data_IF_209374892756
#
_entry.id   IF_209374892756
#
_cell.length_a   1.000
_cell.length_b   1.000
_cell.length_c   1.000
_cell.angle_alpha   90.00
_cell.angle_beta   90.00
_cell.angle_gamma   90.00
#
_symmetry.space_group_name_H-M   'P 1'
#
loop_
_entity.id
_entity.type
_entity.pdbx_description
1 polymer ?
#
# COMPACT_ATOMS: atom_id res chain seq x y z
N UNK A 1 26.73 -35.71 -11.13
CA UNK A 1 26.29 -34.03 -11.15
C UNK A 1 25.22 -34.17 -10.10
N UNK A 2 24.29 -34.41 -10.27
CA UNK A 2 23.03 -34.65 -9.42
C UNK A 2 23.51 -34.19 -7.91
N UNK A 3 24.35 -35.54 -7.34
CA UNK A 3 24.90 -35.57 -5.94
C UNK A 3 25.72 -34.35 -5.24
N UNK A 4 26.52 -33.73 -6.58
CA UNK A 4 27.38 -32.93 -6.43
C UNK A 4 26.55 -31.38 -6.59
N UNK A 5 25.77 -31.22 -7.05
CA UNK A 5 24.56 -29.72 -7.10
C UNK A 5 23.75 -30.03 -5.25
N UNK A 6 23.27 -30.90 -5.18
CA UNK A 6 22.63 -31.66 -3.87
C UNK A 6 23.64 -31.49 -2.53
N UNK A 7 24.90 -31.11 -2.76
CA UNK A 7 25.56 -30.86 -1.88
C UNK A 7 26.08 -29.30 -1.58
N UNK A 8 26.37 -29.30 -3.04
CA UNK A 8 26.76 -27.68 -3.15
C UNK A 8 25.43 -26.63 -2.26
N UNK A 9 24.18 -27.45 -2.54
CA UNK A 9 22.99 -26.73 -2.30
C UNK A 9 22.42 -26.82 -1.06
N UNK A 10 22.83 -28.21 -0.06
CA UNK A 10 23.03 -28.17 1.78
C UNK A 10 23.80 -27.52 2.15
N UNK A 11 25.20 -27.24 1.47
CA UNK A 11 26.22 -25.99 1.98
C UNK A 11 25.96 -25.02 1.99
N UNK A 12 24.92 -24.50 0.69
CA UNK A 12 24.53 -23.14 0.90
C UNK A 12 23.55 -23.02 1.70
N UNK A 13 22.77 -23.82 2.44
CA UNK A 13 21.27 -23.61 2.84
C UNK A 13 22.09 -23.98 4.17
N UNK A 14 22.65 -24.52 4.72
CA UNK A 14 23.44 -24.53 5.86
C UNK A 14 24.63 -23.25 6.56
N UNK A 15 24.99 -22.83 4.93
CA UNK A 15 25.83 -21.46 5.18
C UNK A 15 24.46 -20.36 5.83
N UNK A 16 23.99 -20.44 4.87
CA UNK A 16 22.62 -19.19 4.76
C UNK A 16 22.29 -19.09 6.18
N UNK A 17 21.65 -20.28 7.15
CA UNK A 17 21.51 -20.90 8.05
C UNK A 17 22.21 -19.71 9.22
N UNK A 18 23.78 -20.26 9.16
CA UNK A 18 24.84 -19.74 9.74
C UNK A 18 24.33 -17.98 9.68
N UNK A 19 24.30 -17.17 8.58
CA UNK A 19 24.01 -15.97 8.63
C UNK A 19 23.10 -15.98 9.62
N UNK A 20 22.18 -16.11 8.96
CA UNK A 20 20.60 -15.85 10.03
C UNK A 20 20.63 -16.13 11.51
N UNK A 21 21.68 -16.68 12.36
CA UNK A 21 21.79 -17.10 13.69
C UNK A 21 22.53 -16.01 14.03
N UNK A 22 23.80 -15.78 12.75
CA UNK A 22 24.78 -14.51 13.61
C UNK A 22 24.11 -13.60 13.29
N UNK A 23 23.17 -13.00 12.29
CA UNK A 23 22.50 -11.66 12.48
C UNK A 23 21.40 -11.63 13.58
N UNK A 24 20.71 -13.03 14.01
CA UNK A 24 19.67 -12.77 15.10
C UNK A 24 20.30 -12.06 16.25
N UNK A 25 21.73 -12.91 16.58
CA UNK A 25 22.26 -12.74 17.97
C UNK A 25 22.82 -11.34 17.47
N UNK A 26 23.14 -10.44 16.58
CA UNK A 26 23.70 -9.08 16.44
C UNK A 26 22.31 -8.21 16.69
N UNK A 27 21.67 -8.53 16.02
CA UNK A 27 20.17 -7.73 16.31
C UNK A 27 20.06 -7.57 17.71
N UNK A 28 19.81 -9.18 18.37
CA UNK A 28 19.73 -8.96 19.97
C UNK A 28 20.54 -8.18 20.83
N UNK A 29 21.55 -8.23 20.66
CA UNK A 29 22.29 -7.50 21.32
C UNK A 29 22.16 -5.43 21.05
N UNK A 30 21.85 -5.32 19.60
CA UNK A 30 21.28 -4.04 19.43
C UNK A 30 20.69 -3.83 20.47
N UNK A 31 19.36 -4.69 20.24
CA UNK A 31 18.13 -4.41 21.11
C UNK A 31 18.30 -4.29 22.62
N UNK A 32 18.98 -5.35 23.15
CA UNK A 32 19.60 -5.34 24.36
C UNK A 32 20.49 -3.39 24.97
N UNK A 33 21.34 -3.08 24.37
CA UNK A 33 22.25 -1.75 24.02
C UNK A 33 21.52 -0.69 24.06
N UNK A 34 20.48 -0.78 22.57
CA UNK A 34 20.08 0.52 22.86
C UNK A 34 18.62 0.73 23.29
N UNK A 35 17.90 -0.67 23.47
CA UNK A 35 16.61 -0.55 24.61
C UNK A 35 15.68 0.06 23.54
N UNK A 36 15.65 -0.17 22.00
CA UNK A 36 14.57 0.10 20.79
C UNK A 36 14.40 -1.78 20.36
N UNK A 37 13.10 -2.15 21.08
CA UNK A 37 12.47 -3.44 20.68
C UNK A 37 12.12 -3.69 19.55
N UNK A 38 11.57 -2.41 18.83
CA UNK A 38 11.31 -2.33 17.49
C UNK A 38 12.50 -2.04 16.51
N UNK A 39 14.00 -2.11 16.76
CA UNK A 39 14.64 -2.24 15.80
C UNK A 39 15.35 -3.53 14.73
N UNK A 40 15.00 -2.95 13.51
CA UNK A 40 15.01 -3.69 12.26
C UNK A 40 16.62 -3.51 11.40
N UNK A 41 17.39 -3.91 11.18
CA UNK A 41 18.41 -3.79 10.71
C UNK A 41 18.33 -3.45 9.06
N UNK A 42 17.46 -4.37 8.64
CA UNK A 42 17.14 -3.89 6.74
C UNK A 42 16.54 -3.02 6.83
N UNK A 43 16.43 -1.69 7.23
CA UNK A 43 16.01 -0.79 7.19
C UNK A 43 16.94 0.70 7.29
N UNK A 44 18.09 0.46 8.35
CA UNK A 44 19.55 0.62 7.92
C UNK A 44 20.32 0.15 6.46
N UNK A 45 20.04 -0.68 6.17
CA UNK A 45 20.63 -1.23 4.83
C UNK A 45 20.99 -0.20 3.96
N UNK A 46 19.82 0.39 3.59
CA UNK A 46 20.37 1.35 2.32
C UNK A 46 20.85 2.78 2.90
N UNK A 47 20.43 3.25 4.22
CA UNK A 47 20.95 4.57 4.56
C UNK A 47 22.57 4.05 4.84
N UNK A 48 22.65 3.14 5.41
CA UNK A 48 24.05 2.49 5.63
C UNK A 48 24.73 3.11 4.43
N UNK A 49 24.55 1.87 3.12
CA UNK A 49 25.50 2.01 1.94
C UNK A 49 25.47 3.34 1.37
N UNK A 50 24.24 4.22 1.63
CA UNK A 50 24.61 5.60 0.89
C UNK A 50 26.04 6.69 1.68
N UNK A 51 25.83 6.46 3.07
CA UNK A 51 26.54 7.32 3.78
C UNK A 51 28.18 6.88 3.91
N UNK A 52 27.87 5.28 3.56
CA UNK A 52 29.58 4.34 3.68
C UNK A 52 30.19 4.38 2.23
N UNK A 53 29.82 4.01 1.22
CA UNK A 53 29.88 4.04 0.05
C UNK A 53 29.83 5.35 -1.30
N UNK A 54 29.25 6.08 -0.81
CA UNK A 54 29.27 7.09 -1.89
C UNK A 54 30.35 8.02 -1.49
N UNK A 55 30.88 9.22 -2.36
CA UNK A 55 31.51 10.27 -2.78
C UNK A 55 30.72 11.52 -1.81
N UNK A 56 31.28 12.25 -0.79
CA UNK A 56 30.46 13.20 -0.16
C UNK A 56 29.71 13.79 -0.69
N UNK A 57 29.54 14.72 -1.78
CA UNK A 57 28.85 15.43 -2.60
C UNK A 57 27.13 14.60 -2.85
N UNK A 58 27.67 13.50 -3.53
CA UNK A 58 26.57 12.49 -3.74
C UNK A 58 25.84 11.91 -2.48
N UNK A 59 25.83 11.80 -1.85
CA UNK A 59 25.68 11.51 -0.41
C UNK A 59 24.59 12.37 0.05
N UNK A 60 24.65 14.04 0.08
CA UNK A 60 23.76 15.40 0.04
C UNK A 60 22.45 14.93 -1.08
N UNK A 61 22.99 14.80 -1.87
CA UNK A 61 22.22 15.13 -3.35
C UNK A 61 21.33 13.79 -3.16
N UNK A 62 21.80 12.66 -2.96
CA UNK A 62 20.37 11.28 -2.69
C UNK A 62 19.78 11.86 -1.60
N UNK A 63 20.09 12.05 -0.50
CA UNK A 63 19.21 12.44 0.58
C UNK A 63 18.41 13.68 -0.19
N UNK A 64 18.89 14.51 -0.45
CA UNK A 64 17.55 15.58 -1.26
C UNK A 64 17.13 15.47 -1.48
N UNK A 65 17.08 13.83 -2.93
CA UNK A 65 16.45 13.78 -3.84
C UNK A 65 15.34 13.13 -2.99
N UNK A 66 15.39 12.00 -2.29
CA UNK A 66 14.95 11.27 -1.51
C UNK A 66 13.65 11.98 -0.15
N UNK A 67 14.31 12.53 0.15
CA UNK A 67 13.06 14.23 0.55
C UNK A 67 12.37 14.73 -0.25
N UNK A 68 12.84 15.59 -1.24
CA UNK A 68 12.35 15.87 -2.42
C UNK A 68 11.12 14.78 -2.92
N UNK A 69 11.35 13.46 -3.19
CA UNK A 69 10.59 12.90 -4.07
C UNK A 69 9.56 12.18 -2.56
N UNK A 70 9.62 12.09 -1.61
CA UNK A 70 8.58 11.76 -0.36
C UNK A 70 7.63 13.17 0.18
N UNK A 71 8.57 14.18 -0.34
CA UNK A 71 7.58 15.32 -0.02
C UNK A 71 6.70 15.43 -1.38
N UNK A 72 6.89 15.55 -2.27
CA UNK A 72 6.39 15.95 -3.76
C UNK A 72 5.31 14.30 -3.81
N UNK A 73 5.04 13.64 -3.36
CA UNK A 73 4.20 12.31 -3.78
C UNK A 73 3.16 12.44 -2.30
N UNK A 74 3.71 12.60 -0.91
CA UNK A 74 2.71 12.66 -0.43
C UNK A 74 1.84 14.04 -0.54
N UNK A 75 2.26 15.15 -0.78
CA UNK A 75 1.78 16.92 -1.36
C UNK A 75 0.51 16.29 -2.36
N UNK A 76 1.07 15.28 -3.18
CA UNK A 76 0.13 15.15 -4.54
C UNK A 76 -1.32 13.92 -4.06
N UNK A 77 -0.66 13.10 -3.13
CA UNK A 77 -2.08 12.35 -2.48
C UNK A 77 -2.47 12.98 -1.73
N UNK A 78 -2.16 13.48 -0.49
CA UNK A 78 -2.91 14.58 0.26
C UNK A 78 -3.89 16.03 -0.47
N UNK A 79 -3.64 16.23 -1.73
CA UNK A 79 -4.23 17.16 -2.68
C UNK A 79 -5.29 16.51 -3.22
N UNK A 80 -4.95 15.02 -4.15
CA UNK A 80 -6.02 14.02 -4.52
C UNK A 80 -7.15 14.02 -2.91
N UNK A 81 -6.98 13.40 -1.99
CA UNK A 81 -7.43 13.11 -1.24
C UNK A 81 -8.50 14.02 -0.41
N UNK A 82 -8.16 15.47 -0.53
CA UNK A 82 -8.77 16.56 -0.26
C UNK A 82 -9.58 16.68 -1.16
N UNK A 83 -9.34 16.78 -2.63
CA UNK A 83 -10.13 17.18 -3.88
C UNK A 83 -11.31 15.95 -4.16
N UNK A 84 -11.08 14.61 -3.38
CA UNK A 84 -12.21 13.64 -4.06
C UNK A 84 -13.11 13.64 -2.67
N UNK A 85 -12.55 14.30 -1.74
CA UNK A 85 -13.57 14.62 -0.09
C UNK A 85 -14.50 15.51 -0.85
N UNK A 86 -14.29 16.94 -0.77
CA UNK A 86 -14.83 18.11 -1.22
C UNK A 86 -15.47 17.95 -2.72
N UNK A 87 -14.77 17.96 -3.72
CA UNK A 87 -15.51 17.33 -5.03
C UNK A 87 -16.63 16.44 -5.26
N UNK A 88 -16.52 15.38 -4.28
CA UNK A 88 -16.94 14.24 -4.64
C UNK A 88 -18.08 13.95 -3.50
N UNK A 89 -17.56 14.17 -2.27
CA UNK A 89 -18.76 14.19 -0.83
C UNK A 89 -19.20 15.20 -0.45
N UNK A 90 -18.30 16.30 0.05
CA UNK A 90 -18.87 17.74 0.70
C UNK A 90 -19.79 18.95 -0.92
N UNK A 91 -19.56 19.05 -1.87
CA UNK A 91 -19.56 19.31 -2.91
C UNK A 91 -21.14 18.68 -3.15
N UNK A 92 -21.53 17.94 -3.58
CA UNK A 92 -22.28 16.89 -4.06
C UNK A 92 -23.57 17.03 -3.01
N UNK A 93 -23.25 16.42 -1.84
CA UNK A 93 -24.35 15.74 -0.97
C UNK A 93 -24.58 17.20 0.36
N UNK A 94 -23.50 17.38 0.68
CA UNK A 94 -23.81 18.80 1.72
C UNK A 94 -23.80 20.89 1.12
N UNK A 95 -23.08 21.06 0.49
CA UNK A 95 -23.13 22.29 0.37
C UNK A 95 -23.08 22.47 -1.84
N UNK A 96 -24.12 22.65 -2.32
CA UNK A 96 -24.20 22.81 -3.69
C UNK A 96 -23.43 24.04 -4.23
N UNK A 97 -24.08 25.01 -3.16
CA UNK A 97 -23.72 26.47 -3.79
C UNK A 97 -22.91 27.06 -3.32
N UNK A 98 -21.70 27.49 -2.70
CA UNK A 98 -20.76 27.61 -2.47
C UNK A 98 -19.90 28.77 -3.21
N UNK A 99 -19.63 30.23 -2.87
CA UNK A 99 -18.18 30.42 -3.16
C UNK A 99 -16.68 29.91 -3.43
N UNK A 100 -15.89 30.34 -4.31
CA UNK A 100 -15.14 29.64 -4.68
C UNK A 100 -13.78 29.49 -3.18
N UNK A 101 -14.00 30.58 -2.96
CA UNK A 101 -13.41 31.02 -1.36
C UNK A 101 -13.29 30.00 -0.43
N UNK A 102 -14.88 29.51 0.04
CA UNK A 102 -15.56 28.70 0.71
C UNK A 102 -14.58 27.18 0.66
N UNK A 103 -14.86 26.65 -0.54
CA UNK A 103 -14.17 25.29 -1.01
C UNK A 103 -12.89 24.83 -1.39
N UNK A 104 -12.02 26.71 -1.15
CA UNK A 104 -10.99 26.85 -1.07
C UNK A 104 -10.40 26.47 0.25
N UNK A 105 -11.40 27.27 1.37
CA UNK A 105 -10.88 26.84 2.99
C UNK A 105 -11.29 25.44 3.77
N UNK A 106 -12.61 25.26 2.87
CA UNK A 106 -12.57 23.60 3.33
C UNK A 106 -11.77 22.36 2.76
N UNK A 107 -11.32 22.73 1.70
CA UNK A 107 -9.55 21.95 1.12
C UNK A 107 -8.73 21.89 1.88
N UNK A 108 -8.75 23.07 2.19
CA UNK A 108 -7.57 23.04 3.18
C UNK A 108 -7.39 22.61 4.37
N UNK A 109 -8.89 22.85 4.93
CA UNK A 109 -9.42 21.91 6.10
C UNK A 109 -9.34 20.85 5.94
N UNK A 110 -9.71 20.14 4.82
CA UNK A 110 -9.44 18.70 4.36
C UNK A 110 -7.90 18.17 4.02
N UNK A 111 -7.52 19.06 3.65
CA UNK A 111 -6.08 18.57 3.86
C UNK A 111 -5.24 18.18 4.52
N UNK A 112 -5.63 19.29 6.01
CA UNK A 112 -4.60 19.22 7.33
C UNK A 112 -5.78 17.94 7.82
N UNK A 113 -6.56 18.03 7.72
CA UNK A 113 -7.65 16.38 8.20
C UNK A 113 -6.36 15.28 7.83
N UNK A 114 -6.58 15.18 6.18
CA UNK A 114 -5.82 13.53 5.58
C UNK A 114 -4.65 14.09 6.30
N UNK A 115 -3.38 15.02 6.20
CA UNK A 115 -2.33 14.84 7.22
C UNK A 115 -2.03 14.36 8.23
N UNK A 116 -3.14 15.21 9.61
CA UNK A 116 -2.96 14.25 11.04
C UNK A 116 -3.25 12.73 10.66
N UNK A 117 -4.13 12.69 10.03
CA UNK A 117 -4.57 10.55 10.11
C UNK A 117 -3.79 9.96 9.30
N UNK A 118 -2.94 10.73 8.26
CA UNK A 118 -1.50 10.21 7.66
C UNK A 118 -0.51 10.18 9.12
N UNK A 119 -0.26 10.83 9.71
CA UNK A 119 0.46 10.82 10.47
C UNK A 119 0.50 9.90 11.67
N UNK A 120 -1.09 9.56 12.17
CA UNK A 120 -1.82 8.70 13.26
C UNK A 120 -0.95 7.38 12.78
N UNK A 121 -1.35 7.29 11.41
CA UNK A 121 -1.29 5.79 10.85
C UNK A 121 0.46 5.52 10.54
N UNK A 122 1.04 6.58 10.31
CA UNK A 122 2.68 6.39 10.41
C UNK A 122 3.17 5.80 11.13
N UNK A 123 2.66 6.74 12.56
CA UNK A 123 3.22 6.28 14.12
C UNK A 123 3.30 4.90 14.80
N UNK A 124 1.72 4.59 14.17
CA UNK A 124 0.83 3.01 13.93
C UNK A 124 1.83 2.05 13.82
N UNK A 125 2.38 2.31 12.02
CA UNK A 125 2.87 1.54 11.26
C UNK A 125 4.54 1.06 11.85
N UNK A 126 5.00 2.70 11.76
CA UNK A 126 6.80 2.36 12.35
C UNK A 126 7.10 1.54 13.15
N UNK A 127 6.30 0.99 14.24
CA UNK A 127 6.58 -0.12 15.02
C UNK A 127 5.72 -1.89 14.58
N UNK A 128 5.76 -2.06 13.35
CA UNK A 128 5.29 -3.27 13.12
C UNK A 128 6.68 -3.77 12.22
N UNK A 129 7.35 -3.78 12.13
CA UNK A 129 8.73 -4.42 11.54
C UNK A 129 9.17 -3.98 9.97
N UNK A 130 9.92 -4.26 9.36
CA UNK A 130 10.34 -3.81 8.51
C UNK A 130 9.33 -2.84 7.32
N UNK A 131 9.78 -1.49 7.07
CA UNK A 131 8.73 -0.43 6.85
C UNK A 131 8.40 -0.58 5.26
N UNK A 132 9.35 -1.50 4.23
CA UNK A 132 8.73 -2.12 3.00
C UNK A 132 7.63 -2.99 3.25
N UNK A 133 8.09 -4.17 3.96
CA UNK A 133 6.69 -4.72 4.00
C UNK A 133 5.53 -4.68 5.08
N UNK A 134 5.52 -3.62 5.62
CA UNK A 134 4.22 -2.85 6.16
C UNK A 134 3.74 -2.53 5.25
N UNK A 135 3.99 -1.52 4.45
CA UNK A 135 3.85 -0.81 3.40
C UNK A 135 2.79 -1.16 2.41
N UNK A 136 3.88 -2.44 2.10
CA UNK A 136 3.26 -3.34 0.95
C UNK A 136 1.91 -4.80 1.72
N UNK A 137 2.13 -4.70 3.06
CA UNK A 137 1.04 -5.31 3.40
C UNK A 137 -0.08 -5.01 3.45
N UNK A 138 0.28 -3.35 4.43
CA UNK A 138 -1.32 -2.44 4.07
C UNK A 138 -1.45 -2.22 2.60
N UNK A 139 -0.92 -1.78 1.57
CA UNK A 139 -1.28 -1.74 0.10
C UNK A 139 -1.65 -3.09 -0.10
N UNK A 140 -1.36 -3.83 -0.18
CA UNK A 140 -2.10 -5.11 -0.84
C UNK A 140 -3.27 -5.60 -0.24
N UNK A 141 -4.23 -5.13 0.95
CA UNK A 141 -4.99 -4.99 0.76
C UNK A 141 -6.37 -4.35 0.03
N UNK A 142 -5.56 -3.26 -0.75
CA UNK A 142 -6.51 -2.64 -1.55
C UNK A 142 -5.64 -2.61 -3.22
N UNK A 143 -4.79 -3.02 -2.75
CA UNK A 143 -4.44 -3.08 -4.83
C UNK A 143 -5.36 -4.12 -5.77
N UNK A 144 -5.16 -4.94 -4.81
CA UNK A 144 -5.79 -6.58 -5.11
C UNK A 144 -7.24 -5.85 -6.17
N UNK A 145 -8.22 -5.43 -5.03
CA UNK A 145 -9.34 -4.98 -5.55
C UNK A 145 -10.07 -4.11 -5.94
N UNK A 146 -8.58 -2.62 -5.87
CA UNK A 146 -8.66 -1.68 -7.29
C UNK A 146 -8.26 -2.22 -8.29
N UNK A 147 -7.20 -3.03 -8.16
CA UNK A 147 -7.14 -3.50 -10.12
C UNK A 147 -8.26 -4.54 -10.23
N UNK A 148 -9.19 -4.95 -9.69
CA UNK A 148 -10.12 -5.91 -9.52
C UNK A 148 -11.37 -5.11 -10.80
N UNK A 149 -11.59 -3.62 -10.03
CA UNK A 149 -12.32 -3.12 -10.51
C UNK A 149 -12.23 -2.49 -11.88
N UNK A 150 -10.66 -1.98 -12.27
CA UNK A 150 -10.31 -1.34 -13.09
C UNK A 150 -10.41 -2.86 -14.42
N UNK A 151 -10.08 -3.84 -14.22
CA UNK A 151 -10.23 -4.88 -15.08
C UNK A 151 -11.80 -5.21 -15.16
N UNK A 152 -12.61 -4.67 -14.20
CA UNK A 152 -13.71 -4.87 -14.48
C UNK A 152 -14.56 -4.04 -15.68
N UNK A 153 -13.53 -2.41 -15.51
CA UNK A 153 -14.17 -1.57 -16.09
C UNK A 153 -13.61 -1.39 -17.65
N UNK A 154 -12.69 -1.84 -18.05
CA UNK A 154 -11.86 -1.96 -18.95
C UNK A 154 -12.50 -3.28 -19.69
N UNK A 155 -12.23 -4.55 -19.31
CA UNK A 155 -12.49 -5.45 -20.16
C UNK A 155 -13.78 -6.04 -20.06
N UNK A 156 -14.97 -5.55 -19.34
CA UNK A 156 -16.43 -6.10 -19.48
C UNK A 156 -17.03 -4.83 -19.82
N UNK A 157 -18.07 -5.38 -21.36
CA UNK A 157 -18.70 -4.23 -21.25
C UNK A 157 -20.28 -4.27 -20.72
N UNK A 158 -20.06 -5.60 -19.88
CA UNK A 158 -21.58 -5.46 -18.94
C UNK A 158 -21.32 -4.87 -17.20
N UNK A 159 -20.42 -4.27 -17.27
CA UNK A 159 -20.04 -4.04 -15.71
C UNK A 159 -21.06 -2.61 -15.84
N UNK A 160 -21.87 -3.05 -14.14
CA UNK A 160 -22.53 -1.88 -13.87
C UNK A 160 -21.99 -0.83 -12.80
N UNK A 161 -22.29 0.08 -12.56
CA UNK A 161 -21.86 1.28 -11.17
C UNK A 161 -21.77 0.26 -9.82
N UNK A 162 -23.19 -0.06 -9.94
CA UNK A 162 -23.67 -1.10 -8.56
C UNK A 162 -22.43 -2.19 -8.46
N UNK A 163 -22.73 -3.25 -9.66
CA UNK A 163 -21.59 -4.27 -10.13
C UNK A 163 -20.14 -3.73 -9.32
N UNK A 164 -19.97 -2.79 -9.97
CA UNK A 164 -18.25 -2.51 -9.34
C UNK A 164 -18.02 -1.92 -8.05
N UNK A 165 -19.04 -1.35 -7.51
CA UNK A 165 -19.01 -0.93 -5.90
C UNK A 165 -19.16 -1.94 -5.21
N UNK A 166 -20.25 -2.65 -5.10
CA UNK A 166 -20.50 -4.15 -4.35
C UNK A 166 -19.31 -5.03 -4.36
N UNK A 167 -18.79 -5.10 -5.72
CA UNK A 167 -17.74 -6.24 -5.85
C UNK A 167 -16.60 -5.48 -5.20
N UNK A 168 -15.91 -4.18 -5.29
CA UNK A 168 -14.88 -4.05 -4.38
C UNK A 168 -15.28 -3.64 -3.08
N UNK A 169 -16.31 -3.75 -2.36
CA UNK A 169 -17.02 -3.85 -1.15
C UNK A 169 -16.61 -5.69 -0.63
N UNK A 170 -16.62 -6.09 -1.35
CA UNK A 170 -16.64 -7.80 -1.08
C UNK A 170 -15.61 -8.33 -1.38
N UNK A 171 -14.47 -7.40 -2.16
CA UNK A 171 -13.08 -7.65 -2.66
C UNK A 171 -12.40 -7.91 -1.37
N UNK A 172 -12.19 -6.34 -0.76
CA UNK A 172 -11.77 -5.90 0.50
C UNK A 172 -11.73 -6.79 1.51
N UNK A 173 -13.64 -7.04 1.80
CA UNK A 173 -13.64 -7.77 3.05
C UNK A 173 -13.27 -9.19 2.91
N UNK A 174 -13.12 -9.87 1.88
CA UNK A 174 -12.60 -11.13 1.91
C UNK A 174 -11.08 -11.22 1.78
N UNK A 175 -10.45 -9.83 1.25
CA UNK A 175 -9.01 -9.67 1.20
C UNK A 175 -8.49 -9.69 3.00
N UNK A 176 -9.23 -8.83 3.71
CA UNK A 176 -9.60 -8.69 5.14
C UNK A 176 -9.48 -10.08 5.86
N UNK A 177 -10.69 -10.74 5.29
CA UNK A 177 -10.60 -11.91 6.49
C UNK A 177 -9.63 -12.78 6.26
N UNK A 178 -8.85 -13.30 5.04
CA UNK A 178 -7.91 -13.97 4.69
C UNK A 178 -6.44 -13.36 5.31
N UNK A 179 -6.50 -12.57 5.30
CA UNK A 179 -5.08 -11.27 6.03
C UNK A 179 -5.27 -11.85 7.26
N UNK A 180 -6.76 -12.04 7.92
CA UNK A 180 -6.66 -11.96 9.49
C UNK A 180 -6.92 -13.57 9.67
N UNK A 181 -7.07 -14.58 9.05
CA UNK A 181 -7.41 -15.92 9.35
C UNK A 181 -6.58 -16.77 8.88
N UNK A 182 -5.67 -16.86 7.78
CA UNK A 182 -4.73 -17.46 7.01
C UNK A 182 -3.68 -17.20 6.86
N UNK A 183 -2.38 -17.56 7.18
CA UNK A 183 -0.74 -17.02 7.38
C UNK A 183 -0.66 -17.39 5.77
N UNK A 184 -0.83 -16.68 4.80
CA UNK A 184 -0.56 -16.48 3.30
C UNK A 184 0.24 -15.38 3.25
N UNK A 185 1.12 -15.37 2.59
CA UNK A 185 2.22 -14.78 1.48
C UNK A 185 1.47 -13.15 0.98
N UNK A 186 1.23 -12.17 1.47
CA UNK A 186 0.82 -11.21 1.31
C UNK A 186 0.35 -10.58 -0.47
N UNK A 187 1.04 -11.34 -1.06
CA UNK A 187 1.53 -11.06 -2.74
C UNK A 187 -0.40 -12.01 -3.15
N UNK A 188 0.19 -13.26 -2.73
CA UNK A 188 -1.85 -13.55 -2.49
C UNK A 188 -2.67 -12.70 -2.81
N UNK A 189 -2.82 -11.51 -1.78
CA UNK A 189 -4.12 -10.54 -1.80
C UNK A 189 -4.71 -9.97 -2.86
N UNK A 190 -3.38 -9.48 -3.34
CA UNK A 190 -3.94 -8.97 -4.54
C UNK A 190 -4.62 -9.66 -5.48
N UNK A 191 -4.12 -10.80 -6.01
CA UNK A 191 -4.81 -11.89 -6.78
C UNK A 191 -6.23 -12.17 -6.39
N UNK A 192 -6.59 -12.41 -4.69
CA UNK A 192 -7.97 -12.88 -4.24
C UNK A 192 -8.64 -11.95 -4.86
N UNK A 193 -8.04 -10.61 -4.20
CA UNK A 193 -8.68 -9.53 -3.91
C UNK A 193 -9.64 -9.23 -5.74
N UNK A 194 -9.06 -9.10 -6.64
CA UNK A 194 -9.12 -8.87 -8.14
C UNK A 194 -10.09 -9.14 -8.53
N UNK A 195 -10.03 -11.33 -8.47
CA UNK A 195 -10.34 -12.09 -9.01
C UNK A 195 -12.11 -12.38 -8.08
N UNK A 196 -12.32 -11.58 -6.68
CA UNK A 196 -13.34 -11.68 -6.06
C UNK A 196 -14.03 -10.36 -6.44
N UNK A 197 -13.22 -9.13 -6.69
CA UNK A 197 -13.83 -8.15 -7.30
C UNK A 197 -14.67 -8.00 -8.61
N UNK A 198 -13.87 -8.99 -9.53
CA UNK A 198 -14.38 -9.48 -11.19
C UNK A 198 -15.71 -10.63 -11.14
N UNK A 199 -15.35 -11.15 -9.77
CA UNK A 199 -16.58 -12.60 -10.05
C UNK A 199 -17.92 -12.11 -9.22
N UNK A 200 -18.02 -11.20 -8.20
CA UNK A 200 -19.07 -10.69 -7.97
C UNK A 200 -19.62 -9.65 -8.53
N UNK A 201 -18.85 -8.74 -9.21
CA UNK A 201 -19.25 -7.83 -9.84
C UNK A 201 -19.73 -7.69 -10.54
N UNK A 202 -19.25 -9.01 -11.92
CA UNK A 202 -19.89 -9.62 -12.65
C UNK A 202 -21.17 -10.07 -11.98
N UNK A 203 -21.60 -11.00 -11.00
CA UNK A 203 -22.62 -11.54 -10.74
C UNK A 203 -23.36 -10.76 -10.62
N UNK A 204 -23.26 -9.55 -9.98
CA UNK A 204 -24.63 -8.39 -9.50
C UNK A 204 -24.95 -7.60 -10.72
N UNK A 205 -23.82 -7.30 -11.50
CA UNK A 205 -24.27 -6.55 -12.85
C UNK A 205 -24.86 -7.23 -13.69
N UNK A 206 -24.86 -8.90 -13.89
CA UNK A 206 -25.72 -9.60 -14.37
C UNK A 206 -27.47 -9.40 -13.99
N UNK A 207 -27.50 -9.63 -12.51
CA UNK A 207 -28.61 -9.80 -11.66
C UNK A 207 -29.40 -8.42 -11.96
N UNK A 208 -28.48 -7.17 -11.96
CA UNK A 208 -29.03 -5.84 -12.02
C UNK A 208 -29.34 -5.50 -13.59
N UNK A 209 -30.27 -5.56 -14.35
CA UNK A 209 -30.43 -5.38 -15.88
C UNK A 209 -30.76 -3.93 -16.04
N UNK A 210 -29.19 -2.76 -16.00
CA UNK A 210 -30.00 -1.48 -15.90
C UNK A 210 -29.23 -0.38 -16.50
N UNK A 211 -29.02 0.39 -17.41
CA UNK A 211 -28.52 1.48 -17.61
C UNK A 211 -27.11 0.60 -18.10
N UNK A 212 -26.86 0.14 -19.63
CA UNK A 212 -25.83 0.47 -20.70
C UNK A 212 -25.31 1.53 -21.09
N UNK A 213 -25.86 2.62 -20.61
CA UNK A 213 -25.49 4.17 -21.34
C UNK A 213 -24.46 4.48 -20.33
N UNK A 214 -23.12 4.23 -20.77
CA UNK A 214 -21.63 4.57 -20.30
C UNK A 214 -20.96 5.04 -21.84
N UNK A 215 -21.71 5.21 -22.88
CA UNK A 215 -21.25 5.75 -23.84
C UNK A 215 -21.86 6.82 -24.61
N UNK A 216 -21.77 7.55 -23.76
CA UNK A 216 -22.27 9.29 -24.21
C UNK A 216 -21.82 10.06 -23.15
N UNK A 217 -20.35 10.40 -23.45
CA UNK A 217 -19.50 10.79 -22.97
C UNK A 217 -18.18 11.42 -23.31
#
# INVERSE_FOLDING_TARGET
RRAAEQADRAAFVAADERVGDIRARAVAIVKDTTGDEHYNDVNYVFPTFITTRMPIGLVGLMIAAIFAAAMSASAGELNSLATATIIDFYRRHFVTAATDAHYLSVSKLATIGWGLFACVVAMSAANQGSLIEVVNRYGSFFYGSLLGVFILAILTRRATAAGAFWGLIAGMAVVLTVAFTLPIAFLWHNLIGAMVVVTVGLAISAMTPGCTDIHTI
#
